data_IF_926812147798
#
_entry.id   IF_926812147798
#
_cell.length_a   1.000
_cell.length_b   1.000
_cell.length_c   1.000
_cell.angle_alpha   90.00
_cell.angle_beta   90.00
_cell.angle_gamma   90.00
#
_symmetry.space_group_name_H-M   'P 1'
#
loop_
_entity.id
_entity.type
_entity.pdbx_description
1 polymer ?
#
# COMPACT_ATOMS: atom_id res chain seq x y z
N UNK A 1 4.32 35.33 4.82
CA UNK A 1 3.44 34.73 4.17
C UNK A 1 3.55 33.69 2.75
N UNK A 2 3.55 32.57 3.05
CA UNK A 2 4.25 31.69 1.87
C UNK A 2 3.25 30.55 0.96
N UNK A 3 2.65 30.73 -0.34
CA UNK A 3 1.63 30.06 -0.74
C UNK A 3 1.54 28.46 -0.18
N UNK A 4 0.35 28.11 0.18
CA UNK A 4 0.28 26.87 0.60
C UNK A 4 0.11 26.07 -0.43
N UNK A 5 1.38 25.60 -1.70
CA UNK A 5 1.27 24.81 -2.66
C UNK A 5 2.41 23.77 -2.78
N UNK A 6 2.58 22.86 -2.05
CA UNK A 6 3.27 21.68 -2.12
C UNK A 6 1.47 20.93 -2.02
N UNK A 7 1.47 19.89 -3.13
CA UNK A 7 0.06 19.01 -3.15
C UNK A 7 0.01 18.04 -1.94
N UNK A 8 -0.87 18.37 -1.06
CA UNK A 8 -0.83 17.23 -0.09
C UNK A 8 -1.24 15.66 0.05
N UNK A 9 -1.36 15.48 -1.40
CA UNK A 9 -1.64 14.04 -1.87
C UNK A 9 -0.61 13.89 -2.69
N UNK A 10 0.20 11.91 -2.61
CA UNK A 10 0.79 11.50 -3.47
C UNK A 10 0.08 11.39 -5.56
N UNK A 11 1.58 11.35 -5.96
CA UNK A 11 0.92 12.12 -7.61
C UNK A 11 0.89 10.32 -7.86
N UNK A 12 -0.43 9.52 -7.67
CA UNK A 12 -0.44 8.52 -7.97
C UNK A 12 -0.70 8.15 -9.51
N UNK A 13 -1.22 8.92 -10.76
CA UNK A 13 -0.31 8.59 -11.86
C UNK A 13 1.42 8.11 -12.46
N UNK A 14 2.06 9.11 -11.53
CA UNK A 14 2.98 8.89 -11.88
C UNK A 14 3.91 7.49 -11.18
N UNK A 15 3.11 7.05 -9.84
CA UNK A 15 3.49 5.98 -8.98
C UNK A 15 2.92 4.60 -9.83
N UNK A 16 1.89 5.15 -10.58
CA UNK A 16 1.04 4.14 -11.71
C UNK A 16 2.17 3.43 -12.79
N UNK A 17 2.91 4.37 -13.48
CA UNK A 17 3.49 4.79 -14.59
C UNK A 17 5.11 3.95 -14.41
N UNK A 18 5.74 2.84 -12.87
CA UNK A 18 6.22 2.24 -13.06
C UNK A 18 5.70 0.76 -12.96
N UNK A 19 4.31 0.47 -13.38
CA UNK A 19 4.16 -0.57 -13.91
C UNK A 19 4.94 -1.56 -15.04
N UNK A 20 5.37 -0.45 -16.27
CA UNK A 20 6.07 -0.63 -17.15
C UNK A 20 6.57 0.87 -16.81
N UNK A 21 8.40 1.02 -16.95
CA UNK A 21 9.04 1.52 -17.27
C UNK A 21 10.81 0.94 -17.19
N UNK A 22 11.54 1.90 -17.46
CA UNK A 22 12.92 1.07 -17.62
C UNK A 22 13.08 0.15 -18.04
N UNK A 23 12.10 -0.67 -19.10
CA UNK A 23 12.45 -1.63 -19.53
C UNK A 23 12.09 -3.11 -18.48
N UNK A 24 11.39 -2.72 -17.15
CA UNK A 24 10.86 -3.53 -16.13
C UNK A 24 9.58 -3.14 -16.41
N UNK A 25 8.90 -4.49 -16.09
CA UNK A 25 7.28 -4.48 -16.21
C UNK A 25 7.10 -5.47 -14.15
N UNK A 26 6.72 -4.20 -13.70
CA UNK A 26 6.09 -4.73 -12.33
C UNK A 26 4.76 -5.77 -12.81
N UNK A 27 4.56 -6.49 -11.97
CA UNK A 27 3.47 -7.18 -10.89
C UNK A 27 1.80 -6.56 -10.54
N UNK A 28 2.39 -5.54 -9.75
CA UNK A 28 1.60 -4.56 -9.16
C UNK A 28 2.71 -3.15 -8.31
N UNK A 29 1.98 -2.23 -8.37
CA UNK A 29 2.44 -1.39 -7.71
C UNK A 29 1.28 -1.21 -5.97
N UNK A 30 1.81 -1.31 -5.54
CA UNK A 30 0.89 -0.80 -4.14
C UNK A 30 1.00 0.59 -2.75
N UNK A 31 0.04 0.87 -2.47
CA UNK A 31 0.30 2.47 -1.90
C UNK A 31 -0.33 2.21 -0.89
N UNK A 32 0.25 1.62 0.69
CA UNK A 32 -0.33 1.41 1.52
C UNK A 32 -0.03 2.60 2.52
N UNK A 33 -1.19 3.29 3.41
CA UNK A 33 -1.20 4.01 4.44
C UNK A 33 -2.34 3.49 5.40
N UNK A 34 -1.51 3.74 7.04
CA UNK A 34 -1.50 3.44 8.34
C UNK A 34 -1.47 4.60 8.89
N UNK A 35 -2.96 4.78 9.75
CA UNK A 35 -3.07 5.56 10.84
C UNK A 35 -3.75 5.69 12.72
N UNK A 36 -3.08 6.20 13.32
CA UNK A 36 -3.13 5.56 14.54
C UNK A 36 -4.36 6.99 15.01
N UNK A 37 -5.18 6.14 15.61
CA UNK A 37 -6.65 7.48 16.01
C UNK A 37 -5.56 8.23 17.19
N UNK A 38 -4.40 7.48 17.69
CA UNK A 38 -4.19 8.56 18.56
C UNK A 38 -3.11 9.09 18.53
N UNK A 39 -3.01 9.31 17.40
CA UNK A 39 -1.55 10.06 16.85
C UNK A 39 -1.63 10.62 15.23
N UNK A 40 -2.54 11.26 14.70
CA UNK A 40 -2.38 11.75 13.22
C UNK A 40 -1.23 12.26 12.69
N UNK A 41 -0.53 12.27 13.63
CA UNK A 41 0.90 13.35 12.81
C UNK A 41 1.83 11.62 12.82
N UNK A 42 1.24 10.41 12.97
CA UNK A 42 2.13 9.29 12.77
C UNK A 42 1.84 8.37 11.42
N UNK A 43 0.77 9.26 10.42
CA UNK A 43 0.13 8.53 9.57
C UNK A 43 1.59 8.40 8.51
N UNK A 44 1.67 6.82 8.38
CA UNK A 44 2.70 6.22 7.33
C UNK A 44 2.26 6.34 6.27
N UNK A 45 3.24 6.19 4.94
CA UNK A 45 2.92 5.74 3.69
C UNK A 45 3.84 5.15 3.12
N UNK A 46 3.80 4.02 2.65
CA UNK A 46 4.52 3.16 2.19
C UNK A 46 4.19 3.04 0.45
N UNK A 47 5.13 2.53 -0.52
CA UNK A 47 4.85 2.30 -1.74
C UNK A 47 5.77 0.79 -1.80
N UNK A 48 4.75 0.19 -2.11
CA UNK A 48 5.66 -0.96 -2.29
C UNK A 48 5.38 -1.66 -4.07
N UNK A 49 6.76 -2.18 -4.46
CA UNK A 49 7.04 -2.56 -6.00
C UNK A 49 7.32 -3.73 -6.43
N UNK A 50 6.47 -5.18 -6.46
CA UNK A 50 6.85 -6.48 -6.93
C UNK A 50 6.71 -6.66 -8.11
N UNK A 51 8.07 -7.15 -8.48
CA UNK A 51 8.20 -7.35 -9.45
C UNK A 51 8.03 -9.04 -9.66
N UNK A 52 7.66 -9.87 -11.10
CA UNK A 52 7.83 -11.00 -11.68
C UNK A 52 9.01 -11.40 -12.12
N UNK A 53 9.42 -12.01 -11.80
CA UNK A 53 10.85 -13.21 -12.60
C UNK A 53 10.11 -13.15 -14.06
N UNK A 54 8.92 -14.14 -13.88
CA UNK A 54 8.91 -14.69 -15.03
C UNK A 54 8.83 -13.56 -16.50
N UNK A 55 8.30 -12.36 -16.02
CA UNK A 55 7.47 -11.33 -17.49
C UNK A 55 9.16 -10.57 -17.60
N UNK A 56 9.89 -10.51 -16.48
CA UNK A 56 11.16 -9.61 -17.02
C UNK A 56 12.45 -10.61 -17.11
N UNK A 57 11.93 -12.40 -17.62
CA UNK A 57 13.29 -13.03 -17.57
C UNK A 57 14.10 -12.33 -18.81
N UNK A 58 13.74 -11.83 -19.81
CA UNK A 58 14.65 -11.52 -20.96
C UNK A 58 15.29 -10.43 -20.51
N UNK A 59 14.65 -9.34 -19.69
CA UNK A 59 15.43 -8.09 -19.08
C UNK A 59 16.30 -8.60 -18.08
N UNK A 60 16.14 -9.67 -17.37
CA UNK A 60 16.80 -10.31 -16.36
C UNK A 60 18.61 -10.92 -16.91
N UNK A 61 18.09 -11.71 -17.89
CA UNK A 61 19.17 -12.51 -18.62
C UNK A 61 20.22 -11.53 -18.89
N UNK A 62 19.74 -10.50 -19.80
CA UNK A 62 20.70 -9.43 -20.03
C UNK A 62 21.36 -8.53 -19.60
N UNK A 63 21.47 -8.72 -18.20
CA UNK A 63 21.92 -7.98 -16.99
C UNK A 63 23.05 -8.97 -16.48
N UNK A 64 22.87 -10.08 -16.31
CA UNK A 64 22.97 -11.30 -16.09
C UNK A 64 22.75 -12.90 -15.88
N UNK A 65 23.69 -13.94 -16.42
CA UNK A 65 23.08 -15.30 -16.30
C UNK A 65 22.74 -15.71 -14.89
N UNK A 66 23.17 -14.73 -13.47
CA UNK A 66 22.35 -15.46 -12.22
C UNK A 66 20.89 -14.91 -12.43
N UNK A 67 19.77 -14.27 -13.11
CA UNK A 67 18.76 -13.62 -12.62
C UNK A 67 18.61 -12.60 -11.99
N UNK A 68 19.39 -11.71 -11.87
CA UNK A 68 19.14 -10.62 -10.58
C UNK A 68 18.00 -10.00 -10.23
N UNK A 69 17.20 -10.82 -9.56
CA UNK A 69 15.77 -10.15 -9.74
C UNK A 69 15.68 -9.36 -8.52
N UNK A 70 16.43 -9.29 -7.04
CA UNK A 70 16.21 -8.81 -6.50
C UNK A 70 17.01 -7.31 -6.09
N UNK A 71 18.23 -7.50 -6.90
CA UNK A 71 18.85 -6.33 -7.06
C UNK A 71 18.25 -5.28 -8.36
N UNK A 72 17.61 -5.70 -8.98
CA UNK A 72 16.79 -5.25 -10.35
C UNK A 72 15.53 -4.56 -9.80
N UNK A 73 14.76 -4.83 -8.62
CA UNK A 73 14.04 -4.52 -8.10
C UNK A 73 14.11 -3.50 -7.30
N UNK A 74 15.07 -3.57 -6.38
CA UNK A 74 15.66 -2.78 -5.61
C UNK A 74 16.18 -1.31 -6.45
N UNK A 75 16.68 -1.32 -7.51
CA UNK A 75 17.39 -0.78 -8.20
C UNK A 75 16.15 0.14 -8.81
N UNK A 76 14.93 -0.29 -9.19
CA UNK A 76 13.40 -0.11 -9.46
C UNK A 76 12.85 0.84 -8.51
N UNK A 77 13.03 -0.02 -7.15
CA UNK A 77 12.38 1.35 -6.11
C UNK A 77 12.48 2.38 -5.95
N UNK A 78 14.53 2.61 -5.78
CA UNK A 78 15.62 3.62 -5.43
C UNK A 78 15.30 4.49 -6.87
N UNK A 79 14.97 4.03 -7.86
CA UNK A 79 14.32 4.79 -9.37
C UNK A 79 12.97 5.49 -8.65
N UNK A 80 12.10 5.09 -8.29
CA UNK A 80 11.00 5.65 -7.68
C UNK A 80 11.14 6.52 -6.61
N UNK A 81 11.92 6.29 -5.42
CA UNK A 81 12.39 7.28 -4.37
C UNK A 81 12.88 8.66 -5.39
N UNK A 82 13.65 8.05 -6.04
CA UNK A 82 14.37 9.45 -6.51
C UNK A 82 13.52 10.40 -7.27
N UNK A 83 12.47 9.78 -8.17
CA UNK A 83 11.90 10.82 -8.94
C UNK A 83 10.86 11.45 -8.06
N UNK A 84 10.19 10.63 -6.83
CA UNK A 84 9.14 11.20 -6.07
C UNK A 84 10.09 12.48 -5.32
N UNK A 85 11.43 12.13 -5.01
CA UNK A 85 12.22 13.49 -4.42
C UNK A 85 12.58 14.73 -5.21
N UNK A 86 12.98 14.33 -6.82
CA UNK A 86 13.21 15.20 -7.62
C UNK A 86 11.63 15.98 -7.78
N UNK A 87 10.30 15.63 -8.21
CA UNK A 87 8.70 16.10 -7.66
C UNK A 87 8.89 16.78 -5.86
N UNK A 88 9.42 17.00 -5.33
CA UNK A 88 9.39 17.51 -4.08
C UNK A 88 8.63 16.90 -2.37
N UNK A 89 8.62 15.72 -2.96
CA UNK A 89 8.33 14.53 -1.56
C UNK A 89 9.63 14.02 -0.78
N UNK A 90 9.82 13.79 0.44
CA UNK A 90 10.17 13.21 0.58
C UNK A 90 10.38 11.65 0.77
N UNK A 91 11.37 10.92 0.04
CA UNK A 91 11.28 9.84 0.07
C UNK A 91 12.15 8.61 0.29
N UNK A 92 12.16 7.47 0.99
CA UNK A 92 13.39 6.75 1.29
C UNK A 92 13.10 5.20 0.63
N UNK A 93 14.21 4.18 0.65
CA UNK A 93 14.14 2.77 0.91
C UNK A 93 13.88 2.29 1.78
N UNK A 94 13.37 1.48 2.54
CA UNK A 94 12.62 0.64 3.91
C UNK A 94 13.58 -0.45 3.54
N UNK A 95 14.48 -0.94 4.14
CA UNK A 95 14.66 -2.77 4.32
C UNK A 95 13.31 -3.66 5.00
N UNK A 96 13.58 -4.67 5.23
CA UNK A 96 12.30 -5.40 5.03
C UNK A 96 12.35 -5.53 6.35
N UNK A 97 13.21 -5.31 7.21
CA UNK A 97 13.06 -5.82 8.64
C UNK A 97 12.11 -4.31 9.37
N UNK A 98 12.30 -3.43 9.18
CA UNK A 98 11.88 -1.88 9.61
C UNK A 98 10.60 -1.77 8.47
N UNK A 99 10.22 -2.28 7.78
CA UNK A 99 8.68 -2.61 7.47
C UNK A 99 7.58 -3.53 8.47
N UNK A 100 6.47 -2.17 9.00
CA UNK A 100 5.73 -2.83 9.79
C UNK A 100 5.06 -3.92 9.36
N UNK A 101 4.63 -5.58 10.43
CA UNK A 101 4.12 -6.76 9.80
C UNK A 101 3.01 -5.88 10.48
N UNK A 102 1.53 -6.81 10.12
CA UNK A 102 0.21 -6.61 9.86
C UNK A 102 -0.39 -7.59 10.60
N UNK A 103 0.20 -8.73 10.69
CA UNK A 103 0.25 -9.83 11.19
C UNK A 103 1.27 -10.18 12.53
N UNK A 104 0.98 -10.96 13.45
CA UNK A 104 1.54 -11.55 14.31
C UNK A 104 1.81 -13.01 14.12
N UNK A 105 3.07 -13.51 14.95
CA UNK A 105 3.63 -15.25 14.63
C UNK A 105 2.36 -16.19 15.05
N UNK A 106 1.27 -15.83 15.58
CA UNK A 106 -0.07 -16.84 15.49
C UNK A 106 -1.07 -16.32 15.67
N UNK A 107 -1.75 -15.67 14.45
CA UNK A 107 -2.91 -15.20 14.23
C UNK A 107 -4.00 -16.01 14.42
N UNK A 108 -5.20 -16.29 15.18
CA UNK A 108 -6.63 -16.86 15.19
C UNK A 108 -7.84 -16.28 14.59
N UNK A 109 -7.96 -17.21 13.15
CA UNK A 109 -8.42 -16.52 12.31
C UNK A 109 -10.53 -16.67 13.21
N UNK A 110 -11.31 -16.16 13.05
CA UNK A 110 -12.29 -16.11 13.31
C UNK A 110 -13.35 -15.54 12.07
N UNK A 111 -14.40 -16.22 12.39
CA UNK A 111 -15.81 -15.30 11.41
C UNK A 111 -15.74 -13.93 10.61
N UNK A 112 -15.54 -13.12 11.66
CA UNK A 112 -15.39 -11.70 11.83
C UNK A 112 -14.03 -11.17 12.07
N UNK A 113 -13.06 -11.71 12.05
CA UNK A 113 -11.50 -11.21 12.12
C UNK A 113 -10.69 -11.93 12.54
N UNK A 114 -9.17 -11.81 12.61
CA UNK A 114 -8.18 -12.37 13.34
C UNK A 114 -8.20 -11.61 14.14
N UNK A 115 -7.85 -13.19 15.83
CA UNK A 115 -8.06 -12.18 16.96
C UNK A 115 -6.31 -12.50 16.94
N UNK A 116 -4.84 -11.36 17.56
CA UNK A 116 -3.85 -11.31 17.76
C UNK A 116 -3.47 -11.75 19.38
N UNK A 117 -4.19 -11.22 19.97
CA UNK A 117 -4.34 -11.12 21.12
C UNK A 117 -5.81 -11.08 22.23
N UNK A 118 -5.38 -11.33 23.62
CA UNK A 118 -7.07 -11.16 24.23
C UNK A 118 -7.60 -9.62 23.79
N UNK A 119 -7.57 -8.64 23.75
CA UNK A 119 -8.02 -7.38 23.03
C UNK A 119 -7.28 -6.80 22.22
N UNK A 120 -6.91 -7.62 21.21
CA UNK A 120 -6.07 -7.08 19.94
C UNK A 120 -6.80 -7.89 18.44
N UNK A 121 -7.59 -7.09 17.82
CA UNK A 121 -8.52 -7.73 16.99
C UNK A 121 -8.13 -6.87 15.52
N UNK A 122 -8.40 -7.71 14.57
CA UNK A 122 -8.00 -7.21 13.07
C UNK A 122 -8.79 -7.43 12.23
N UNK A 123 -9.94 -6.86 11.68
CA UNK A 123 -10.50 -7.15 10.16
C UNK A 123 -10.31 -6.66 9.19
N UNK A 124 -10.29 -7.33 8.11
CA UNK A 124 -10.26 -6.83 6.68
C UNK A 124 -11.20 -6.41 5.77
N UNK A 125 -10.94 -5.62 4.67
CA UNK A 125 -12.54 -5.55 4.33
C UNK A 125 -12.10 -5.01 3.20
N UNK A 126 -12.92 -5.16 1.82
CA UNK A 126 -12.86 -4.78 0.29
C UNK A 126 -13.56 -3.58 0.42
N UNK A 127 -12.66 -2.74 -0.41
CA UNK A 127 -14.00 -1.19 -0.81
C UNK A 127 -13.98 -1.16 -2.49
N UNK A 128 -15.18 -1.47 -2.53
CA UNK A 128 -15.47 -1.36 -4.30
C UNK A 128 -14.91 -0.78 -5.34
N UNK A 129 -14.12 -0.68 -6.17
CA UNK A 129 -13.81 0.35 -7.06
C UNK A 129 -15.00 1.40 -7.69
N UNK A 130 -15.58 2.14 -7.43
CA UNK A 130 -16.55 2.38 -8.28
C UNK A 130 -16.71 4.06 -8.13
N UNK A 131 -17.54 4.95 -7.75
CA UNK A 131 -17.38 6.69 -8.03
C UNK A 131 -17.76 6.90 -6.59
N UNK A 132 -18.33 6.16 -6.00
CA UNK A 132 -18.04 5.95 -4.22
C UNK A 132 -16.88 6.02 -3.48
N UNK A 133 -15.89 5.58 -4.04
CA UNK A 133 -14.68 5.45 -3.70
C UNK A 133 -14.14 6.92 -2.93
N UNK A 134 -13.77 7.75 -3.65
CA UNK A 134 -13.22 8.72 -3.11
C UNK A 134 -14.01 9.01 -1.75
N UNK A 135 -15.23 9.77 -1.27
CA UNK A 135 -16.05 9.26 0.07
C UNK A 135 -15.65 8.39 1.11
N UNK A 136 -15.42 7.01 0.48
CA UNK A 136 -15.61 5.58 1.28
C UNK A 136 -14.05 6.26 1.88
N UNK A 137 -13.06 6.42 1.20
CA UNK A 137 -11.91 6.58 1.53
C UNK A 137 -11.47 7.51 2.90
N UNK A 138 -12.23 8.71 2.57
CA UNK A 138 -12.60 9.90 3.70
C UNK A 138 -13.39 9.54 4.69
N UNK A 139 -14.17 8.52 4.96
CA UNK A 139 -15.14 8.16 5.70
C UNK A 139 -14.23 6.88 6.50
N UNK A 140 -13.45 6.39 5.97
CA UNK A 140 -12.36 5.52 6.37
C UNK A 140 -11.43 6.36 7.32
N UNK A 141 -11.18 7.36 6.51
CA UNK A 141 -9.66 8.01 7.49
C UNK A 141 -10.60 8.99 8.63
N UNK A 142 -11.86 9.30 8.87
CA UNK A 142 -11.61 9.35 9.71
C UNK A 142 -12.80 8.65 10.76
N UNK A 143 -12.62 7.14 10.34
CA UNK A 143 -13.16 6.52 11.43
C UNK A 143 -12.21 6.25 12.83
N UNK A 144 -12.95 6.02 13.90
CA UNK A 144 -12.06 5.91 15.11
C UNK A 144 -11.58 4.50 15.60
N UNK A 145 -10.70 4.24 14.70
CA UNK A 145 -9.91 2.65 14.79
C UNK A 145 -8.72 3.00 15.21
N UNK A 146 -8.64 2.05 16.45
CA UNK A 146 -7.26 1.97 17.40
C UNK A 146 -5.97 2.76 15.97
N UNK A 147 -6.40 2.03 14.89
CA UNK A 147 -5.44 1.89 13.90
C UNK A 147 -6.18 1.21 12.36
N UNK A 148 -5.56 2.28 11.62
CA UNK A 148 -6.41 1.87 10.26
C UNK A 148 -4.96 1.40 9.42
N UNK A 149 -5.30 0.14 8.47
CA UNK A 149 -4.22 0.29 7.21
C UNK A 149 -5.29 0.08 5.61
N UNK A 150 -4.56 1.39 5.15
CA UNK A 150 -5.97 1.17 3.51
C UNK A 150 -4.49 0.70 3.04
N UNK A 151 -5.05 0.24 1.71
CA UNK A 151 -3.90 -0.21 0.55
C UNK A 151 -4.86 -0.12 -0.64
N UNK A 152 -4.17 0.82 -1.77
CA UNK A 152 -4.66 0.85 -3.21
C UNK A 152 -3.36 -0.04 -3.83
N UNK A 153 -3.81 -1.21 -5.04
CA UNK A 153 -3.15 -1.45 -5.61
C UNK A 153 -3.36 -1.29 -6.75
N UNK A 154 -2.68 -1.17 -7.63
CA UNK A 154 -2.44 -1.37 -9.11
C UNK A 154 -1.68 -2.00 -9.62
N UNK A 155 -2.35 -2.57 -11.09
CA UNK A 155 -1.62 -4.10 -11.43
C UNK A 155 -1.94 -4.10 -12.89
N UNK A 156 -1.55 -4.76 -13.42
CA UNK A 156 -2.06 -5.38 -15.12
C UNK A 156 -0.78 -4.62 -15.86
N UNK A 157 -1.49 -4.37 -16.71
CA UNK A 157 -0.57 -3.77 -18.35
C UNK A 157 -1.26 -2.07 -18.12
N UNK A 158 0.23 -1.51 -18.32
CA UNK A 158 0.01 -0.39 -18.27
C UNK A 158 -0.84 0.94 -19.09
N UNK A 159 -0.92 0.33 -20.51
CA UNK A 159 -2.15 0.62 -21.18
C UNK A 159 -3.64 0.62 -20.73
N UNK A 160 -3.65 -0.64 -19.97
CA UNK A 160 -4.95 -1.14 -18.98
C UNK A 160 -4.55 -1.65 -17.64
N UNK A 161 -4.85 -0.90 -16.79
CA UNK A 161 -4.37 -1.40 -15.33
C UNK A 161 -5.11 -1.61 -15.05
N UNK A 162 -5.40 -2.50 -13.77
CA UNK A 162 -6.46 -2.85 -12.96
C UNK A 162 -6.15 -2.36 -11.42
N UNK A 163 -7.09 -1.98 -10.85
CA UNK A 163 -7.33 -1.45 -9.49
C UNK A 163 -7.74 -2.20 -8.16
N UNK A 164 -7.37 -2.23 -7.26
CA UNK A 164 -8.23 -2.91 -6.15
C UNK A 164 -7.61 -2.22 -5.36
N UNK A 165 -8.39 -2.09 -4.04
CA UNK A 165 -8.33 -1.01 -2.59
C UNK A 165 -8.96 -2.17 -1.66
N UNK A 166 -8.43 -2.03 -0.68
CA UNK A 166 -8.79 -3.03 0.74
C UNK A 166 -8.33 -2.04 1.91
N UNK A 167 -9.32 -2.32 3.14
CA UNK A 167 -8.73 -1.86 4.29
C UNK A 167 -8.71 -2.68 5.68
N UNK A 168 -7.96 -2.27 6.67
CA UNK A 168 -8.23 -3.25 7.61
C UNK A 168 -8.11 -2.17 8.91
N UNK A 169 -9.18 -2.37 9.97
CA UNK A 169 -9.06 -2.13 11.11
C UNK A 169 -8.56 -2.74 12.17
N UNK A 170 -7.84 -2.11 13.09
CA UNK A 170 -7.48 -3.08 14.58
C UNK A 170 -8.46 -2.35 15.44
N UNK A 171 -8.98 -3.08 16.64
CA UNK A 171 -9.57 -2.93 17.29
C UNK A 171 -9.42 -3.87 18.73
N UNK A 172 -9.84 -3.08 19.85
CA UNK A 172 -9.69 -3.75 21.45
C UNK A 172 -10.72 -5.38 21.76
N UNK A 173 -12.22 -4.67 20.79
CA UNK A 173 -12.75 -6.00 20.45
C UNK A 173 -12.75 -6.87 19.66
N UNK A 174 -14.28 -7.52 19.52
CA UNK A 174 -14.21 -8.10 18.20
C UNK A 174 -14.99 -7.66 17.79
N UNK A 175 -14.82 -7.94 16.00
CA UNK A 175 -15.45 -6.73 15.11
C UNK A 175 -16.98 -7.46 15.29
N UNK A 176 -18.03 -6.04 14.74
CA UNK A 176 -19.34 -6.66 14.84
C UNK A 176 -19.65 -7.42 13.33
N UNK A 177 -20.99 -7.52 13.36
CA UNK A 177 -21.23 -8.40 12.21
C UNK A 177 -21.36 -7.59 11.10
N UNK A 178 -21.43 -6.17 11.00
CA UNK A 178 -22.06 -5.73 10.01
C UNK A 178 -20.39 -4.77 9.69
N UNK A 179 -20.19 -4.42 8.42
CA UNK A 179 -19.02 -3.30 8.26
C UNK A 179 -19.41 -2.56 9.11
N UNK A 180 -18.49 -1.74 9.48
CA UNK A 180 -18.33 -0.54 10.45
C UNK A 180 -18.77 0.36 9.68
N UNK A 181 -18.28 1.14 8.22
CA UNK A 181 -18.81 2.15 7.26
C UNK A 181 -19.20 1.09 6.10
N UNK A 182 -20.54 1.84 5.73
CA UNK A 182 -20.52 1.89 3.89
C UNK A 182 -19.90 1.93 2.80
N UNK A 183 -20.15 0.71 2.13
CA UNK A 183 -19.52 0.07 1.44
C UNK A 183 -18.48 -0.89 1.16
N UNK A 184 -18.02 -0.51 2.50
CA UNK A 184 -17.37 -1.70 3.03
C UNK A 184 -17.45 -3.52 2.81
N UNK A 185 -16.97 -3.90 2.07
CA UNK A 185 -17.37 -5.52 1.98
C UNK A 185 -16.36 -6.57 3.17
N UNK A 186 -17.08 -7.17 4.28
CA UNK A 186 -16.82 -7.62 5.26
C UNK A 186 -15.38 -8.98 4.63
N UNK A 187 -14.70 -9.48 4.78
CA UNK A 187 -13.84 -10.92 4.19
C UNK A 187 -14.37 -11.98 5.13
N UNK A 188 -15.28 -12.24 5.34
CA UNK A 188 -15.96 -13.03 6.28
C UNK A 188 -15.46 -14.59 6.07
N UNK A 189 -14.78 -15.13 7.09
CA UNK A 189 -14.14 -16.27 7.07
C UNK A 189 -13.49 -16.24 5.86
N UNK A 190 -12.47 -15.10 4.96
CA UNK A 190 -11.22 -14.86 4.74
C UNK A 190 -10.36 -13.96 5.18
N UNK A 191 -10.26 -13.73 6.20
CA UNK A 191 -9.98 -12.67 6.71
C UNK A 191 -8.68 -12.08 7.24
N UNK A 192 -7.94 -14.04 7.50
CA UNK A 192 -6.30 -13.77 6.99
C UNK A 192 -5.58 -14.14 5.71
N UNK A 193 -6.01 -14.77 4.76
CA UNK A 193 -5.81 -14.60 3.33
C UNK A 193 -6.02 -12.98 3.06
N UNK A 194 -7.11 -12.12 3.21
CA UNK A 194 -7.26 -11.32 2.97
C UNK A 194 -5.81 -10.09 3.96
N UNK A 195 -5.93 -10.21 5.32
CA UNK A 195 -4.97 -9.64 5.69
C UNK A 195 -3.44 -9.75 5.47
N UNK A 196 -3.03 -11.38 4.99
CA UNK A 196 -2.30 -11.82 4.12
C UNK A 196 -1.46 -11.12 3.00
N UNK A 197 -2.80 -10.88 2.35
CA UNK A 197 -2.56 -10.50 1.20
C UNK A 197 -2.04 -8.55 1.19
N UNK A 198 -2.60 -8.05 2.45
CA UNK A 198 -2.68 -6.93 2.75
C UNK A 198 -1.43 -6.43 3.34
N UNK A 199 -0.37 -7.57 3.66
CA UNK A 199 0.98 -6.99 4.45
C UNK A 199 1.48 -6.31 3.32
N UNK A 200 2.56 -5.93 4.11
CA UNK A 200 3.28 -4.58 3.39
C UNK A 200 4.44 -4.96 2.29
N UNK A 201 4.94 -5.99 2.95
CA UNK A 201 6.25 -7.38 2.39
C UNK A 201 4.94 -8.40 1.25
N UNK A 202 3.81 -8.17 1.53
CA UNK A 202 3.20 -9.85 0.26
C UNK A 202 3.06 -9.39 -1.33
N UNK A 203 3.61 -10.63 -1.45
CA UNK A 203 3.78 -10.15 -3.28
C UNK A 203 2.52 -11.07 -3.95
N UNK A 204 1.59 -11.21 -2.95
CA UNK A 204 -0.03 -11.74 -3.15
C UNK A 204 -1.03 -10.34 -3.61
N UNK A 205 -1.37 -10.44 -4.46
CA UNK A 205 -2.28 -9.68 -5.13
C UNK A 205 -3.48 -9.25 -3.96
N UNK A 206 -4.29 -8.10 -4.26
CA UNK A 206 -4.96 -8.03 -3.16
C UNK A 206 -6.99 -8.29 -4.23
N UNK A 207 -7.75 -8.72 -3.60
CA UNK A 207 -8.67 -9.23 -4.16
C UNK A 207 -9.37 -8.05 -4.45
N UNK A 208 -10.41 -8.45 -5.55
CA UNK A 208 -11.28 -7.42 -6.15
C UNK A 208 -10.95 -5.88 -7.03
N UNK A 209 -10.19 -6.70 -7.89
CA UNK A 209 -9.02 -5.76 -8.74
C UNK A 209 -10.57 -6.09 -9.79
N UNK A 210 -10.50 -4.65 -10.35
CA UNK A 210 -11.53 -4.09 -11.96
C UNK A 210 -10.45 -3.43 -12.71
N UNK A 211 -11.16 -3.51 -14.05
CA UNK A 211 -10.42 -2.38 -14.64
C UNK A 211 -10.34 -0.31 -14.26
N UNK A 212 -9.24 -0.20 -14.26
CA UNK A 212 -8.93 1.25 -14.07
C UNK A 212 -9.97 2.43 -15.17
N UNK A 213 -10.80 3.12 -14.46
CA UNK A 213 -10.95 3.95 -15.71
C UNK A 213 -9.93 5.17 -15.90
N UNK A 214 -9.91 5.88 -16.92
CA UNK A 214 -8.51 6.85 -17.35
C UNK A 214 -8.27 8.05 -16.40
N UNK A 215 -9.01 7.97 -15.55
CA UNK A 215 -9.44 8.97 -14.74
C UNK A 215 -9.12 9.25 -13.15
N UNK A 216 -9.74 7.73 -13.02
CA UNK A 216 -9.61 7.45 -11.62
C UNK A 216 -8.61 7.97 -10.98
N UNK A 217 -7.18 7.22 -11.27
CA UNK A 217 -5.54 7.71 -10.64
C UNK A 217 -5.75 9.35 -10.27
N UNK A 218 -6.25 10.24 -11.00
CA UNK A 218 -5.85 11.83 -11.30
C UNK A 218 -6.73 12.01 -9.84
N UNK A 219 -8.21 11.70 -10.39
CA UNK A 219 -9.35 11.66 -9.10
C UNK A 219 -8.96 11.34 -7.80
N UNK A 220 -8.18 10.58 -7.29
CA UNK A 220 -7.60 9.80 -6.04
C UNK A 220 -7.55 10.65 -5.56
N UNK A 221 -7.35 11.45 -4.00
CA UNK A 221 -6.79 12.26 -3.12
C UNK A 221 -6.09 11.02 -2.33
N UNK A 222 -4.74 10.76 -2.21
CA UNK A 222 -3.91 9.65 -1.12
C UNK A 222 -3.14 10.82 -0.90
N UNK A 223 -3.80 11.40 0.89
CA UNK A 223 -3.25 12.19 1.52
C UNK A 223 -1.81 11.25 2.36
N UNK A 224 -0.79 12.29 2.06
CA UNK A 224 0.66 11.93 2.81
C UNK A 224 1.11 13.34 3.77
N UNK A 225 1.42 12.88 4.99
CA UNK A 225 2.49 13.77 5.25
C UNK A 225 3.73 14.34 4.92
N UNK A 226 3.31 15.77 4.28
CA UNK A 226 4.66 16.30 4.05
C UNK A 226 5.21 16.53 5.26
N UNK A 227 6.27 15.95 5.66
CA UNK A 227 7.43 16.25 6.96
C UNK A 227 7.45 17.68 6.94
N UNK A 228 7.32 17.88 8.28
CA UNK A 228 7.81 19.41 8.50
C UNK A 228 9.49 18.79 8.46
N UNK A 229 10.33 19.86 7.70
CA UNK A 229 11.84 19.87 7.55
C UNK A 229 12.53 19.91 9.53
N UNK A 230 12.90 18.38 9.32
CA UNK A 230 13.31 18.58 10.86
C UNK A 230 13.83 17.12 10.66
N UNK A 231 15.49 17.41 10.85
CA UNK A 231 16.63 16.72 11.29
C UNK A 231 16.55 15.01 10.61
N UNK A 232 17.56 15.38 9.58
CA UNK A 232 18.11 14.26 9.05
C UNK A 232 18.84 13.99 10.00
N UNK A 233 18.97 12.30 10.15
CA UNK A 233 20.02 11.20 10.29
C UNK A 233 19.35 9.95 10.15
N UNK A 234 20.25 8.92 9.41
CA UNK A 234 20.78 7.96 10.07
C UNK A 234 21.13 6.74 8.11
N UNK A 235 22.07 6.73 8.22
CA UNK A 235 22.63 5.89 7.22
C UNK A 235 23.17 4.91 7.94
N UNK A 236 22.68 3.26 7.11
CA UNK A 236 23.72 2.63 6.98
C UNK A 236 22.88 0.76 5.92
N UNK A 237 23.72 0.76 5.66
CA UNK A 237 23.46 -0.65 4.29
C UNK A 237 23.13 -2.07 4.98
N UNK A 238 22.32 -2.64 4.24
CA UNK A 238 22.22 -4.34 3.65
C UNK A 238 21.54 -4.94 3.70
N UNK A 239 21.40 -5.60 2.24
CA UNK A 239 20.53 -6.90 1.60
C UNK A 239 19.97 -7.78 2.54
N UNK A 240 19.29 -8.84 2.04
CA UNK A 240 19.02 -10.27 1.93
C UNK A 240 19.05 -10.01 0.33
#
# INVERSE_FOLDING_TARGET
MRPPNGSDALPLPLIAGYLDRYGIRADKVRITSRDNASDESRRQTWIGLTVSAPDNLAALQARSPRIPLAETAQVAARRLADHLRETGWEAGVVPPDDVPRLLTSNPRERWRGVQRGPSDYLAAYQIPVDESLPETLEAIRSYPARQSCVALEIAGDKAAPTIAVACAFQTDTAPDRGAPLAGLIPQRGNHLPALTALDLLSTGRLDGHTAATADLLDRLHWPTQGAPAGDADTVAAART
#
